data_IF_605623232118
#
_entry.id   IF_605623232118
#
_cell.length_a   1.000
_cell.length_b   1.000
_cell.length_c   1.000
_cell.angle_alpha   90.00
_cell.angle_beta   90.00
_cell.angle_gamma   90.00
#
_symmetry.space_group_name_H-M   'P 1'
#
loop_
_entity.id
_entity.type
_entity.pdbx_description
1 polymer ?
#
# COMPACT_ATOMS: atom_id res chain seq x y z
N UNK A 1 38.35 6.03 -28.38
CA UNK A 1 37.08 5.55 -28.72
C UNK A 1 36.63 4.32 -28.21
N UNK A 2 37.38 3.31 -27.86
CA UNK A 2 38.16 2.25 -27.66
C UNK A 2 38.11 1.73 -26.00
N UNK A 3 38.73 2.62 -25.26
CA UNK A 3 38.93 2.27 -23.94
C UNK A 3 37.24 3.19 -22.85
N UNK A 4 36.57 3.63 -23.89
CA UNK A 4 35.47 3.95 -23.12
C UNK A 4 34.56 2.90 -23.15
N UNK A 5 34.11 2.08 -24.62
CA UNK A 5 33.43 1.43 -24.46
C UNK A 5 34.16 -0.30 -23.80
N UNK A 6 35.04 -0.15 -23.56
CA UNK A 6 35.86 -1.47 -22.48
C UNK A 6 35.52 -1.11 -20.83
N UNK A 7 35.37 0.20 -20.74
CA UNK A 7 35.19 0.74 -19.47
C UNK A 7 33.36 0.22 -18.96
N UNK A 8 32.60 0.67 -20.43
CA UNK A 8 31.16 0.50 -20.60
C UNK A 8 30.78 -1.19 -19.98
N UNK A 9 31.57 -1.73 -21.09
CA UNK A 9 31.22 -3.12 -21.10
C UNK A 9 31.37 -3.68 -19.56
N UNK A 10 32.74 -3.16 -19.14
CA UNK A 10 33.26 -4.15 -17.24
C UNK A 10 31.62 -3.42 -16.46
N UNK A 11 31.58 -2.30 -16.59
CA UNK A 11 30.60 -1.76 -15.55
C UNK A 11 29.13 -2.65 -15.55
N UNK A 12 29.18 -2.77 -16.74
CA UNK A 12 27.37 -3.96 -17.17
C UNK A 12 27.61 -5.35 -17.18
N UNK A 13 29.21 -5.93 -16.87
CA UNK A 13 29.48 -7.09 -16.49
C UNK A 13 29.23 -7.29 -14.82
N UNK A 14 29.85 -6.22 -14.48
CA UNK A 14 29.81 -6.01 -12.96
C UNK A 14 28.33 -5.99 -12.42
N UNK A 15 27.40 -4.90 -12.91
CA UNK A 15 26.31 -5.21 -12.44
C UNK A 15 25.09 -5.94 -12.90
N UNK A 16 25.68 -7.37 -13.76
CA UNK A 16 25.01 -8.33 -14.57
C UNK A 16 25.64 -9.39 -12.99
N UNK A 17 27.24 -9.48 -12.67
CA UNK A 17 27.07 -10.54 -11.54
C UNK A 17 26.53 -9.94 -10.41
N UNK A 18 26.47 -9.04 -9.98
CA UNK A 18 25.80 -8.10 -8.49
C UNK A 18 24.24 -8.74 -8.90
N UNK A 19 23.87 -8.35 -9.69
CA UNK A 19 22.05 -8.92 -10.02
C UNK A 19 22.08 -10.62 -9.52
N UNK A 20 23.10 -10.90 -10.54
CA UNK A 20 22.63 -12.31 -10.30
C UNK A 20 23.24 -13.01 -8.71
N UNK A 21 24.33 -12.37 -8.42
CA UNK A 21 24.67 -13.16 -6.63
C UNK A 21 23.09 -11.89 -5.62
N UNK A 22 23.05 -11.28 -5.97
CA UNK A 22 21.51 -10.70 -5.64
C UNK A 22 20.33 -11.76 -5.64
N UNK A 23 20.10 -12.60 -6.81
CA UNK A 23 19.05 -12.87 -7.04
C UNK A 23 19.45 -14.77 -6.03
N UNK A 24 20.75 -15.04 -5.85
CA UNK A 24 20.91 -16.65 -5.35
C UNK A 24 20.71 -16.12 -4.07
N UNK A 25 21.08 -14.88 -3.72
CA UNK A 25 21.12 -14.46 -1.88
C UNK A 25 19.58 -14.14 -1.43
N UNK A 26 18.73 -13.82 -2.21
CA UNK A 26 17.56 -13.62 -2.35
C UNK A 26 16.53 -14.85 -2.27
N UNK A 27 16.69 -16.22 -2.52
CA UNK A 27 16.13 -17.47 -3.58
C UNK A 27 16.39 -18.50 -2.07
N UNK A 28 17.27 -18.03 -0.61
CA UNK A 28 17.72 -18.68 0.38
C UNK A 28 16.29 -19.65 0.71
N UNK A 29 15.83 -20.18 0.65
CA UNK A 29 14.55 -21.09 1.31
C UNK A 29 14.69 -21.68 2.57
N UNK A 30 16.62 -22.42 2.51
CA UNK A 30 17.10 -22.56 3.86
C UNK A 30 18.00 -21.83 4.62
N UNK A 31 18.49 -22.24 5.76
CA UNK A 31 19.53 -21.48 6.70
C UNK A 31 20.78 -22.42 6.43
N UNK A 32 21.61 -22.06 6.88
CA UNK A 32 23.08 -22.70 7.26
C UNK A 32 22.68 -23.86 7.99
N UNK A 33 21.55 -24.13 8.22
CA UNK A 33 21.35 -25.32 9.62
C UNK A 33 19.94 -26.32 9.47
N UNK A 34 20.19 -26.04 7.79
CA UNK A 34 18.95 -26.96 6.64
C UNK A 34 17.54 -26.48 7.55
N UNK A 35 17.02 -25.22 8.28
CA UNK A 35 15.77 -25.34 8.88
C UNK A 35 15.11 -24.17 7.80
N UNK A 36 13.75 -24.42 7.11
CA UNK A 36 13.21 -23.25 6.12
C UNK A 36 12.91 -22.01 6.75
N UNK A 37 13.50 -20.90 6.07
CA UNK A 37 13.16 -19.46 6.36
C UNK A 37 11.75 -19.40 6.07
N UNK A 38 10.93 -18.77 6.72
CA UNK A 38 9.91 -17.87 6.25
C UNK A 38 10.51 -16.67 5.51
N UNK A 39 9.48 -16.46 4.77
CA UNK A 39 8.73 -15.36 3.63
C UNK A 39 8.92 -13.82 5.00
N UNK A 40 8.97 -13.13 4.69
CA UNK A 40 8.48 -11.68 5.45
C UNK A 40 7.11 -11.56 5.63
N UNK A 41 6.47 -10.75 6.90
CA UNK A 41 5.02 -10.55 6.48
C UNK A 41 4.64 -9.96 5.15
N UNK A 42 3.30 -10.48 5.13
CA UNK A 42 2.62 -10.34 3.40
C UNK A 42 3.29 -10.33 2.59
N UNK A 43 4.49 -11.63 2.25
CA UNK A 43 5.06 -11.95 1.44
C UNK A 43 4.12 -13.47 0.66
N UNK A 44 3.13 -13.61 1.31
CA UNK A 44 2.38 -14.92 1.17
C UNK A 44 2.98 -15.79 1.24
N UNK A 45 2.21 -17.03 0.78
CA UNK A 45 3.00 -18.70 0.80
C UNK A 45 4.17 -18.65 0.03
N UNK A 46 4.95 -19.25 0.54
CA UNK A 46 6.40 -19.96 -0.29
C UNK A 46 6.43 -21.63 -0.41
N UNK A 47 6.69 -21.99 -1.59
CA UNK A 47 6.48 -23.44 -2.31
C UNK A 47 8.31 -23.53 -1.82
N UNK A 48 8.62 -24.57 -0.85
CA UNK A 48 9.88 -25.06 -0.48
C UNK A 48 9.99 -26.34 -1.18
N UNK A 49 10.41 -26.70 -2.73
CA UNK A 49 11.21 -28.13 -2.87
C UNK A 49 11.98 -28.58 -1.73
N UNK A 50 12.03 -29.63 -1.36
CA UNK A 50 12.71 -30.59 -0.64
C UNK A 50 13.22 -32.02 -1.47
N UNK A 51 14.42 -32.70 -1.50
CA UNK A 51 14.59 -33.86 -1.40
C UNK A 51 14.89 -34.39 -0.75
N UNK A 52 14.30 -35.66 -0.29
CA UNK A 52 14.92 -36.72 0.37
C UNK A 52 15.12 -37.75 0.24
N UNK A 53 16.30 -38.00 1.18
CA UNK A 53 16.92 -39.26 0.64
C UNK A 53 16.83 -40.15 2.47
N UNK A 54 15.75 -41.30 1.93
CA UNK A 54 15.93 -42.20 2.80
C UNK A 54 16.21 -43.73 2.69
N UNK A 55 17.45 -43.77 2.87
CA UNK A 55 17.57 -45.43 2.14
C UNK A 55 17.57 -45.56 0.50
N UNK A 56 17.60 -47.15 0.69
CA UNK A 56 17.79 -47.19 -1.04
C UNK A 56 16.25 -47.26 -1.91
N UNK A 57 14.82 -46.95 -1.06
CA UNK A 57 13.98 -46.77 -1.52
C UNK A 57 12.98 -45.13 -1.75
N UNK A 58 13.54 -44.47 -0.79
CA UNK A 58 13.54 -43.13 -1.08
C UNK A 58 14.51 -42.13 -1.19
N UNK A 59 15.39 -42.34 -2.67
CA UNK A 59 16.45 -42.15 -3.48
C UNK A 59 16.12 -40.45 -3.86
N UNK A 60 16.29 -39.64 -4.07
CA UNK A 60 16.03 -38.46 -4.63
C UNK A 60 14.46 -38.11 -4.98
N UNK A 61 13.79 -38.02 -3.78
CA UNK A 61 12.24 -37.89 -4.00
C UNK A 61 12.02 -36.57 -3.34
N UNK A 62 11.43 -35.87 -4.67
CA UNK A 62 11.24 -34.50 -4.52
C UNK A 62 9.81 -34.20 -3.35
N UNK A 63 9.51 -33.50 -2.35
CA UNK A 63 8.41 -33.10 -2.02
C UNK A 63 8.39 -31.63 -2.01
N UNK A 64 6.95 -30.87 -2.38
CA UNK A 64 7.27 -29.27 -2.26
C UNK A 64 6.43 -29.00 -1.21
N UNK A 65 6.91 -28.58 0.13
CA UNK A 65 5.46 -28.06 1.07
C UNK A 65 5.69 -26.44 0.75
N UNK A 66 4.35 -26.00 0.66
CA UNK A 66 3.71 -24.68 1.18
C UNK A 66 4.38 -23.94 2.57
N UNK A 67 5.23 -23.09 2.90
CA UNK A 67 5.34 -22.59 3.76
C UNK A 67 4.83 -21.09 4.22
N UNK A 68 3.90 -21.28 4.74
CA UNK A 68 3.46 -19.58 5.26
C UNK A 68 4.38 -18.81 5.77
N UNK A 69 4.03 -17.47 5.19
CA UNK A 69 5.05 -16.36 5.54
C UNK A 69 5.12 -15.93 7.23
N UNK A 70 6.15 -15.13 7.73
CA UNK A 70 5.74 -14.71 9.16
C UNK A 70 4.91 -14.41 9.50
N UNK A 71 4.41 -14.51 10.59
CA UNK A 71 2.91 -13.87 11.30
C UNK A 71 4.14 -12.86 11.77
N UNK A 72 2.38 -11.75 12.05
CA UNK A 72 3.16 -10.25 12.44
C UNK A 72 2.65 -10.93 14.45
N UNK A 73 3.41 -10.33 15.05
CA UNK A 73 3.13 -9.95 16.58
C UNK A 73 2.22 -8.72 16.21
N UNK A 74 1.35 -8.35 17.67
CA UNK A 74 0.93 -7.16 18.32
C UNK A 74 1.85 -6.04 18.10
N UNK A 75 2.97 -6.07 18.33
CA UNK A 75 3.85 -4.80 18.81
C UNK A 75 4.50 -4.45 16.93
N UNK A 76 4.38 -5.58 16.11
CA UNK A 76 4.96 -5.14 14.67
C UNK A 76 3.68 -4.55 14.47
N UNK A 77 2.29 -4.94 14.50
CA UNK A 77 1.21 -4.95 13.69
C UNK A 77 0.60 -3.13 14.06
N UNK A 78 0.95 -2.69 15.36
CA UNK A 78 0.86 -1.06 16.31
C UNK A 78 1.77 -0.48 15.31
N UNK A 79 2.98 -1.06 14.96
CA UNK A 79 4.02 -0.10 14.52
C UNK A 79 3.50 -0.05 13.04
N UNK A 80 3.09 -0.57 12.89
CA UNK A 80 2.13 -0.88 11.28
C UNK A 80 1.16 0.50 10.95
N UNK A 81 0.46 0.23 11.89
CA UNK A 81 -1.36 1.21 12.33
C UNK A 81 -0.73 2.60 12.60
N UNK A 82 0.34 2.86 13.15
CA UNK A 82 1.00 3.98 13.69
C UNK A 82 1.41 4.92 12.42
N UNK A 83 2.12 3.96 11.39
CA UNK A 83 2.82 4.77 10.09
C UNK A 83 1.83 4.78 9.12
N UNK A 84 0.52 3.98 9.33
CA UNK A 84 -0.62 3.82 8.26
C UNK A 84 -1.48 5.04 8.42
N UNK A 85 -1.60 5.66 10.15
CA UNK A 85 -2.14 7.18 10.39
C UNK A 85 -1.29 7.97 9.70
N UNK A 86 -0.03 7.89 9.49
CA UNK A 86 0.75 9.32 9.41
C UNK A 86 0.81 9.26 7.60
N UNK A 87 0.91 8.07 6.80
CA UNK A 87 0.38 8.37 5.48
C UNK A 87 -0.90 8.66 5.35
N UNK A 88 -1.76 8.37 6.14
CA UNK A 88 -3.12 9.31 5.69
C UNK A 88 -3.04 10.21 6.10
N UNK A 89 -2.77 10.92 7.64
CA UNK A 89 -2.70 12.27 7.58
C UNK A 89 -1.77 13.28 6.31
N UNK A 90 -0.88 12.48 5.75
CA UNK A 90 0.09 12.76 4.64
C UNK A 90 -0.47 12.85 3.84
N UNK A 91 -1.53 12.10 3.06
CA UNK A 91 -2.07 11.69 1.86
C UNK A 91 -3.65 11.62 1.79
N UNK A 92 -4.30 12.22 2.33
CA UNK A 92 -5.94 12.15 3.15
C UNK A 92 -6.46 13.42 2.26
N UNK A 93 -5.75 14.48 2.36
CA UNK A 93 -6.36 15.52 1.71
C UNK A 93 -5.03 15.84 0.78
N UNK A 94 -5.89 16.66 -0.17
CA UNK A 94 -5.30 17.05 -1.84
C UNK A 94 -3.88 18.23 -1.51
N UNK A 95 -3.01 17.99 -2.31
CA UNK A 95 -2.18 19.18 -2.02
C UNK A 95 -2.64 20.61 -2.16
N UNK A 96 -2.00 21.11 -0.36
CA UNK A 96 -2.63 22.53 -0.58
C UNK A 96 -4.05 22.99 0.21
N UNK A 97 -4.69 21.89 0.86
CA UNK A 97 -5.96 21.84 1.31
C UNK A 97 -5.69 21.34 2.45
N UNK A 98 -6.39 21.22 3.50
CA UNK A 98 -6.22 20.93 5.54
C UNK A 98 -7.45 20.67 5.45
N UNK A 99 -7.87 20.19 6.75
CA UNK A 99 -8.85 19.47 7.65
C UNK A 99 -10.01 20.71 7.82
N UNK A 100 -9.73 21.57 7.89
CA UNK A 100 -10.28 22.84 8.15
C UNK A 100 -11.29 23.76 6.86
N UNK A 101 -10.80 23.08 5.77
CA UNK A 101 -11.15 23.87 4.09
C UNK A 101 -10.66 22.94 3.25
N UNK A 102 -11.83 21.61 2.87
CA UNK A 102 -11.82 21.05 1.78
C UNK A 102 -12.49 21.27 0.45
N UNK A 103 -12.02 21.36 -0.62
CA UNK A 103 -12.78 21.73 -2.02
C UNK A 103 -12.54 20.67 -3.02
N UNK A 104 -11.82 19.75 -2.61
CA UNK A 104 -11.22 18.77 -3.77
C UNK A 104 -11.44 17.43 -3.04
N UNK A 105 -11.42 16.67 -4.49
CA UNK A 105 -11.75 15.11 -3.68
C UNK A 105 -10.53 14.34 -2.94
N UNK A 106 -10.98 14.02 -1.74
CA UNK A 106 -10.27 13.46 -0.34
C UNK A 106 -9.53 11.70 -0.73
N UNK A 107 -8.48 11.61 -0.24
CA UNK A 107 -8.09 10.46 -0.85
C UNK A 107 -7.95 8.83 -0.26
N UNK A 108 -9.09 8.53 0.02
CA UNK A 108 -9.45 7.19 0.65
C UNK A 108 -8.69 5.82 0.22
N UNK A 109 -7.24 5.71 -0.02
CA UNK A 109 -6.83 4.54 -0.52
C UNK A 109 -7.26 3.19 0.49
N UNK A 110 -7.26 2.22 -0.27
CA UNK A 110 -7.90 0.80 0.13
C UNK A 110 -6.76 0.32 1.10
N UNK A 111 -5.41 0.69 1.01
CA UNK A 111 -4.48 0.26 2.12
C UNK A 111 -3.38 1.21 1.94
N UNK A 112 -2.12 0.93 2.74
CA UNK A 112 -1.16 1.33 3.46
C UNK A 112 0.11 0.63 3.51
N UNK A 113 0.83 1.26 3.90
CA UNK A 113 2.67 0.54 4.31
C UNK A 113 3.06 -0.25 3.41
N UNK A 114 3.06 -0.11 2.06
CA UNK A 114 2.92 -0.92 1.28
C UNK A 114 1.69 -2.33 0.72
N UNK A 115 0.81 -1.78 1.23
CA UNK A 115 -0.59 -3.01 1.60
C UNK A 115 -0.25 -4.02 2.62
N UNK A 116 0.56 -4.08 3.45
CA UNK A 116 0.26 -4.49 4.59
C UNK A 116 -0.81 -4.08 5.66
N UNK A 117 -1.25 -2.98 5.60
CA UNK A 117 -2.30 -2.39 6.10
C UNK A 117 -3.21 -2.06 5.09
N UNK A 118 -4.19 -2.90 5.46
CA UNK A 118 -5.64 -2.54 4.51
C UNK A 118 -6.87 -1.41 5.71
N UNK A 119 -7.22 -1.06 4.24
CA UNK A 119 -8.12 0.45 5.17
C UNK A 119 -9.58 0.57 4.56
N UNK A 120 -10.44 0.05 5.85
CA UNK A 120 -11.99 0.03 4.90
C UNK A 120 -12.67 1.54 6.05
N UNK A 121 -12.92 2.12 4.70
CA UNK A 121 -13.64 3.93 4.72
C UNK A 121 -15.07 3.66 5.23
N UNK A 122 -14.98 4.19 6.13
CA UNK A 122 -16.95 4.82 6.71
C UNK A 122 -16.86 6.60 6.92
N UNK A 123 -17.98 7.01 6.59
CA UNK A 123 -18.22 8.51 6.49
C UNK A 123 -19.27 8.59 6.63
N UNK A 124 -19.43 9.29 7.67
CA UNK A 124 -20.93 10.30 8.30
C UNK A 124 -22.11 10.52 7.40
N UNK A 125 -21.42 11.30 6.28
CA UNK A 125 -22.28 11.99 5.70
C UNK A 125 -21.72 11.91 4.02
N UNK A 126 -22.20 10.65 3.83
CA UNK A 126 -22.41 10.57 2.26
C UNK A 126 -23.33 11.40 1.46
N UNK A 127 -23.86 12.44 1.93
CA UNK A 127 -24.22 12.82 0.95
C UNK A 127 -23.49 14.72 0.26
N UNK A 128 -22.40 14.41 1.55
CA UNK A 128 -21.24 15.41 1.35
C UNK A 128 -19.72 15.16 0.20
N UNK A 129 -19.81 13.88 0.66
CA UNK A 129 -18.74 13.13 0.00
C UNK A 129 -19.05 11.73 0.11
N UNK A 130 -18.69 11.21 -1.23
CA UNK A 130 -18.67 9.73 -1.60
C UNK A 130 -17.84 8.51 -1.31
N UNK A 131 -18.23 7.89 -1.53
CA UNK A 131 -17.35 6.53 -1.29
C UNK A 131 -15.67 6.57 -1.75
N UNK A 132 -16.24 6.96 -2.79
CA UNK A 132 -14.58 7.53 -3.74
C UNK A 132 -13.90 8.85 -3.52
N UNK A 133 -14.29 9.76 -1.97
CA UNK A 133 -13.82 10.82 -2.13
C UNK A 133 -14.07 12.65 -2.73
N UNK A 134 -14.93 11.78 -3.44
CA UNK A 134 -15.56 12.80 -4.46
C UNK A 134 -16.49 13.83 -3.60
N UNK A 135 -16.51 14.89 -3.48
CA UNK A 135 -17.19 16.20 -3.11
C UNK A 135 -18.59 16.47 -3.72
N UNK A 136 -19.35 16.08 -3.56
CA UNK A 136 -21.14 16.50 -3.99
C UNK A 136 -21.33 18.02 -3.54
N UNK A 137 -20.92 18.70 -4.92
CA UNK A 137 -20.90 20.23 -4.67
C UNK A 137 -22.43 20.65 -4.46
N UNK A 138 -23.18 20.09 -5.35
CA UNK A 138 -24.35 19.99 -5.81
C UNK A 138 -25.53 19.81 -4.34
N UNK A 139 -25.32 19.57 -3.24
CA UNK A 139 -25.75 18.73 -2.67
C UNK A 139 -25.01 19.54 -1.26
N UNK A 140 -23.95 20.23 -1.22
CA UNK A 140 -23.58 20.99 0.10
C UNK A 140 -24.08 22.40 0.61
N UNK A 141 -24.65 22.56 1.82
CA UNK A 141 -24.47 24.23 2.32
C UNK A 141 -23.54 25.08 1.80
N UNK A 142 -23.70 26.30 1.27
CA UNK A 142 -22.44 27.31 0.82
C UNK A 142 -21.79 27.71 2.16
N UNK A 143 -22.04 27.24 3.73
CA UNK A 143 -21.00 27.10 4.77
C UNK A 143 -20.38 26.37 5.01
N UNK A 144 -20.36 25.10 4.25
CA UNK A 144 -19.87 23.91 4.26
C UNK A 144 -20.16 22.77 5.01
N UNK A 145 -19.62 21.73 5.38
CA UNK A 145 -20.66 20.49 6.09
C UNK A 145 -19.43 19.93 7.24
N UNK A 146 -19.49 19.68 8.10
CA UNK A 146 -18.65 18.75 8.85
C UNK A 146 -18.63 17.17 8.50
N UNK A 147 -17.92 16.66 8.09
CA UNK A 147 -17.69 15.30 7.44
C UNK A 147 -16.93 14.73 8.39
N UNK A 148 -17.09 13.46 9.46
CA UNK A 148 -16.34 12.61 9.77
C UNK A 148 -15.87 11.32 8.89
N UNK A 149 -14.55 11.53 8.81
CA UNK A 149 -14.41 10.04 8.57
C UNK A 149 -13.67 9.24 9.62
N UNK A 150 -14.04 7.40 9.57
CA UNK A 150 -13.44 6.30 10.20
C UNK A 150 -12.98 5.74 9.29
N UNK A 151 -11.60 5.20 9.66
CA UNK A 151 -11.21 4.15 8.90
C UNK A 151 -10.78 3.00 9.76
N UNK A 152 -11.45 1.59 9.55
CA UNK A 152 -10.61 0.46 9.98
C UNK A 152 -9.02 -0.20 9.38
N UNK A 153 -8.07 0.08 10.13
CA UNK A 153 -7.26 -0.64 9.71
C UNK A 153 -6.73 -1.63 9.95
N UNK A 154 -6.10 -2.78 9.14
CA UNK A 154 -5.99 -4.41 9.38
C UNK A 154 -5.24 -4.45 8.74
N UNK A 155 -4.52 -5.27 10.07
CA UNK A 155 -3.12 -5.95 9.25
C UNK A 155 -3.01 -7.61 9.78
N UNK A 156 -3.12 -8.38 8.81
CA UNK A 156 -3.33 -9.82 9.56
C UNK A 156 -4.90 -10.04 10.61
N UNK A 157 -4.61 -10.48 11.42
CA UNK A 157 -5.49 -10.65 12.76
C UNK A 157 -5.81 -9.14 13.51
N UNK A 158 -4.68 -8.49 13.57
CA UNK A 158 -4.76 -7.27 14.15
C UNK A 158 -5.59 -6.36 13.33
N UNK A 159 -6.80 -5.43 14.20
CA UNK A 159 -7.38 -4.59 13.78
C UNK A 159 -7.36 -2.83 14.66
N UNK A 160 -7.52 -2.22 14.10
CA UNK A 160 -7.41 -0.76 14.99
C UNK A 160 -8.35 0.36 13.89
N UNK A 161 -9.07 1.27 14.64
CA UNK A 161 -9.89 2.27 13.97
C UNK A 161 -9.45 3.50 14.09
N UNK A 162 -9.38 4.60 13.06
CA UNK A 162 -8.85 5.86 13.18
C UNK A 162 -10.01 6.47 12.36
N UNK A 163 -10.39 8.08 13.50
CA UNK A 163 -11.10 8.92 13.62
C UNK A 163 -10.78 9.78 13.34
N UNK A 164 -11.25 10.86 12.17
CA UNK A 164 -10.80 12.34 12.14
C UNK A 164 -12.13 12.96 11.32
N UNK A 165 -12.06 14.05 11.67
CA UNK A 165 -13.42 15.40 10.83
C UNK A 165 -12.56 16.07 10.41
N UNK A 166 -13.45 16.42 9.27
CA UNK A 166 -12.79 17.68 8.38
C UNK A 166 -13.95 18.49 7.88
N UNK A 167 -14.03 19.57 7.56
CA UNK A 167 -14.80 21.00 6.41
C UNK A 167 -14.73 20.98 5.01
N UNK A 168 -15.87 20.11 4.57
CA UNK A 168 -16.13 20.14 3.26
C UNK A 168 -16.51 21.46 3.03
N UNK A 169 -16.35 22.47 2.04
CA UNK A 169 -16.66 23.46 1.14
C UNK A 169 -17.33 23.38 -0.62
N UNK A 170 -18.36 23.88 -0.80
CA UNK A 170 -18.55 23.49 -2.64
C UNK A 170 -17.33 24.39 -2.90
N UNK A 171 -17.07 23.94 -3.94
CA UNK A 171 -15.71 25.11 -5.01
C UNK A 171 -16.19 26.06 -5.54
N UNK A 172 -15.34 27.15 -5.42
CA UNK A 172 -15.80 29.03 -5.89
C UNK A 172 -15.38 28.60 -7.22
N UNK A 173 -16.33 28.24 -7.96
CA UNK A 173 -16.16 28.61 -9.33
C UNK A 173 -15.89 30.00 -10.00
N UNK A 174 -15.42 30.03 -10.87
CA UNK A 174 -14.42 31.53 -11.18
C UNK A 174 -16.05 32.08 -12.23
N UNK A 175 -16.16 33.44 -12.43
CA UNK A 175 -17.14 32.85 -13.60
C UNK A 175 -17.20 32.71 -15.14
N UNK A 176 -15.65 32.51 -15.73
CA UNK A 176 -15.77 31.42 -17.11
C UNK A 176 -15.72 30.15 -16.65
N UNK A 177 -15.93 29.25 -15.56
CA UNK A 177 -15.74 28.21 -15.29
C UNK A 177 -17.22 28.06 -14.83
N UNK A 178 -18.24 29.15 -14.87
CA UNK A 178 -19.71 28.79 -14.66
C UNK A 178 -20.01 28.53 -16.08
N UNK A 179 -19.80 29.70 -17.11
CA UNK A 179 -20.04 29.56 -18.36
C UNK A 179 -19.77 28.15 -18.92
N UNK A 180 -18.60 27.53 -18.65
CA UNK A 180 -18.06 26.79 -19.58
C UNK A 180 -18.19 25.49 -18.76
N UNK A 181 -19.02 25.18 -17.76
CA UNK A 181 -19.82 24.24 -17.02
C UNK A 181 -21.43 24.29 -17.20
N UNK A 182 -21.78 25.22 -18.01
CA UNK A 182 -23.56 25.48 -18.34
C UNK A 182 -23.26 25.03 -19.93
N UNK A 183 -22.00 25.84 -20.80
CA UNK A 183 -22.19 25.19 -21.89
C UNK A 183 -21.48 23.75 -22.04
N UNK A 184 -21.49 23.12 -21.41
CA UNK A 184 -20.75 21.78 -21.30
C UNK A 184 -22.36 20.43 -20.87
N UNK A 185 -23.50 21.11 -20.54
CA UNK A 185 -24.30 20.71 -19.70
C UNK A 185 -25.94 20.45 -20.16
N UNK A 186 -25.93 21.30 -21.55
CA UNK A 186 -26.42 21.33 -22.30
C UNK A 186 -26.45 20.40 -23.79
#
# INVERSE_FOLDING_TARGET
MRRKKIIEAAVVCILLLLLGAYMEFSDRSMDDKNRIIRGSPGSGRQEVELTLNAGEQLKDYDYQISVPAQCIDEKTAQSYFSRAEKEIDETFFPEGEEAAHVTEQVHMKPSYVKGLVKADWTLDQYNAVDVDGTIREDQLDPQGELVQASVALTCEKYREEYTFSFQVYPKVMSQQEKVIHEIAAE
#
